data_IF_643225977735
#
_entry.id   IF_643225977735
#
_cell.length_a   1.000
_cell.length_b   1.000
_cell.length_c   1.000
_cell.angle_alpha   90.00
_cell.angle_beta   90.00
_cell.angle_gamma   90.00
#
_symmetry.space_group_name_H-M   'P 1'
#
loop_
_entity.id
_entity.type
_entity.pdbx_description
1 polymer ?
#
# COMPACT_ATOMS: atom_id res chain seq x y z
N UNK A 1 -15.79 -17.73 -49.44
CA UNK A 1 -16.30 -16.74 -49.06
C UNK A 1 -15.60 -16.99 -47.90
N UNK A 2 -14.24 -16.10 -47.51
CA UNK A 2 -13.42 -16.38 -46.58
C UNK A 2 -14.12 -15.57 -45.28
N UNK A 3 -14.12 -16.14 -44.06
CA UNK A 3 -14.60 -15.44 -43.20
C UNK A 3 -13.48 -14.67 -42.17
N UNK A 4 -13.27 -13.14 -42.25
CA UNK A 4 -12.22 -12.90 -41.28
C UNK A 4 -12.60 -12.93 -40.28
N UNK A 5 -11.85 -13.58 -38.98
CA UNK A 5 -12.01 -13.69 -37.75
C UNK A 5 -11.48 -12.49 -37.19
N UNK A 6 -11.79 -11.37 -36.62
CA UNK A 6 -11.32 -10.15 -35.88
C UNK A 6 -11.25 -10.75 -34.66
N UNK A 7 -9.76 -11.16 -34.53
CA UNK A 7 -9.33 -11.35 -32.76
C UNK A 7 -9.23 -9.56 -32.47
N UNK A 8 -10.05 -9.83 -31.13
CA UNK A 8 -10.03 -8.48 -29.92
C UNK A 8 -9.05 -8.69 -29.44
N UNK A 9 -7.70 -8.72 -29.01
CA UNK A 9 -6.99 -8.58 -27.95
C UNK A 9 -7.50 -7.41 -27.19
N UNK A 10 -8.07 -7.94 -26.10
CA UNK A 10 -8.26 -7.24 -24.72
C UNK A 10 -6.52 -7.07 -24.07
N UNK A 11 -5.75 -5.59 -24.39
CA UNK A 11 -4.96 -5.44 -23.82
C UNK A 11 -5.30 -4.80 -22.50
N UNK A 12 -5.53 -5.75 -21.35
CA UNK A 12 -5.80 -5.44 -19.77
C UNK A 12 -4.57 -4.00 -19.60
N UNK A 13 -5.14 -2.75 -19.21
CA UNK A 13 -4.28 -1.93 -18.68
C UNK A 13 -3.95 -2.36 -17.55
N UNK A 14 -2.64 -1.88 -16.79
CA UNK A 14 -3.02 -2.70 -15.20
C UNK A 14 -2.58 -1.15 -14.72
N UNK A 15 -4.31 -0.78 -14.29
CA UNK A 15 -4.13 0.67 -13.85
C UNK A 15 -3.29 1.19 -12.46
N UNK A 16 -3.24 -0.05 -11.72
CA UNK A 16 -2.21 0.12 -10.38
C UNK A 16 -0.95 0.32 -10.36
N UNK A 17 -0.63 0.12 -11.82
CA UNK A 17 1.03 0.74 -11.97
C UNK A 17 1.29 2.24 -12.42
N UNK A 18 0.20 2.61 -12.89
CA UNK A 18 0.26 3.92 -14.19
C UNK A 18 0.08 4.74 -12.47
N UNK A 19 -0.96 4.29 -11.48
CA UNK A 19 -1.57 5.38 -10.42
C UNK A 19 -0.08 5.24 -9.49
N UNK A 20 0.52 4.48 -9.01
CA UNK A 20 2.17 4.04 -8.58
C UNK A 20 3.06 5.35 -9.08
N UNK A 21 3.02 5.44 -10.21
CA UNK A 21 3.73 6.14 -11.20
C UNK A 21 3.78 7.33 -10.63
N UNK A 22 2.03 8.40 -10.39
CA UNK A 22 1.76 9.37 -10.46
C UNK A 22 2.27 9.83 -9.07
N UNK A 23 2.69 9.11 -8.19
CA UNK A 23 2.80 9.69 -6.76
C UNK A 23 4.15 9.25 -6.22
N UNK A 24 5.23 8.49 -6.90
CA UNK A 24 6.47 7.90 -6.89
C UNK A 24 6.55 6.85 -7.49
N UNK A 25 7.81 6.13 -6.38
CA UNK A 25 8.20 4.57 -6.76
C UNK A 25 8.83 4.56 -5.51
N UNK A 26 8.68 2.70 -5.56
CA UNK A 26 10.06 2.38 -4.53
C UNK A 26 11.56 3.13 -4.39
N UNK A 27 11.62 3.64 -3.57
CA UNK A 27 12.93 4.11 -2.99
C UNK A 27 14.28 2.63 -3.30
N UNK A 28 15.52 3.34 -3.44
CA UNK A 28 16.54 2.23 -3.31
C UNK A 28 17.12 2.99 -1.73
N UNK A 29 17.19 2.06 -0.88
CA UNK A 29 18.21 1.80 0.12
C UNK A 29 18.81 2.94 0.02
N UNK A 30 20.00 2.76 -0.70
CA UNK A 30 21.15 3.53 -1.07
C UNK A 30 21.21 4.81 -1.09
N UNK A 31 19.47 5.25 -1.60
CA UNK A 31 19.46 6.34 -2.26
C UNK A 31 18.66 7.10 -1.17
N UNK A 32 18.48 6.69 0.25
CA UNK A 32 17.69 7.07 1.12
C UNK A 32 18.45 8.72 2.00
N UNK A 33 18.27 10.10 1.43
CA UNK A 33 18.10 10.97 2.02
C UNK A 33 17.87 11.54 3.28
N UNK A 34 16.85 11.01 4.07
CA UNK A 34 16.34 11.18 5.22
C UNK A 34 15.78 10.14 5.85
N UNK A 35 15.21 9.75 7.23
CA UNK A 35 14.42 8.78 7.92
C UNK A 35 13.36 9.30 8.62
N UNK A 36 11.97 8.50 8.24
CA UNK A 36 11.14 9.65 9.26
C UNK A 36 10.92 8.38 10.20
N UNK A 37 10.05 8.82 11.05
CA UNK A 37 9.32 7.76 12.46
C UNK A 37 7.87 8.12 12.11
N UNK A 38 6.85 7.43 11.76
CA UNK A 38 5.28 7.45 12.19
C UNK A 38 4.86 6.09 12.92
N UNK A 39 4.32 6.81 13.81
CA UNK A 39 3.62 5.99 15.10
C UNK A 39 2.35 5.89 14.75
N UNK A 40 1.21 4.76 14.31
CA UNK A 40 0.19 4.48 14.10
C UNK A 40 -0.73 4.45 15.80
N UNK A 41 -1.82 4.50 15.86
CA UNK A 41 -2.75 4.45 16.54
C UNK A 41 -4.18 4.52 15.91
N UNK A 42 -5.06 3.73 17.11
CA UNK A 42 -6.23 3.17 16.46
C UNK A 42 -7.45 4.28 15.44
N UNK A 43 -6.70 5.47 16.10
CA UNK A 43 -7.31 6.99 15.26
C UNK A 43 -6.76 7.68 14.71
N UNK A 44 -5.60 7.46 14.82
CA UNK A 44 -4.45 8.61 14.09
C UNK A 44 -3.08 8.40 14.26
N UNK A 45 -2.57 9.11 12.86
CA UNK A 45 -0.82 9.24 12.99
C UNK A 45 -0.62 10.13 13.77
N UNK A 46 0.76 9.87 14.05
CA UNK A 46 1.96 10.76 14.62
C UNK A 46 3.20 10.51 13.92
N UNK A 47 4.05 11.42 13.23
CA UNK A 47 3.22 12.87 12.87
C UNK A 47 2.03 13.02 11.93
N UNK A 48 0.72 13.64 12.06
CA UNK A 48 -0.72 13.30 11.31
C UNK A 48 -0.05 13.91 9.82
N UNK A 49 1.34 14.83 9.76
CA UNK A 49 1.42 14.83 8.74
C UNK A 49 2.88 15.00 7.80
N UNK A 50 3.57 14.85 6.97
CA UNK A 50 4.80 15.25 6.59
C UNK A 50 5.30 15.82 5.54
N UNK A 51 6.27 16.56 5.52
CA UNK A 51 6.94 16.99 3.89
C UNK A 51 8.01 16.68 3.86
N UNK A 52 7.90 16.58 2.38
CA UNK A 52 8.78 15.93 1.78
C UNK A 52 8.97 16.95 0.50
N UNK A 53 10.41 16.69 0.01
CA UNK A 53 10.83 17.39 -1.54
C UNK A 53 10.46 16.54 -2.82
N UNK A 54 10.53 17.16 -3.64
CA UNK A 54 10.42 16.08 -5.05
C UNK A 54 11.84 15.68 -5.91
N UNK A 55 12.01 14.22 -5.70
CA UNK A 55 13.14 13.75 -5.82
C UNK A 55 13.32 13.10 -4.72
N UNK A 56 13.23 13.74 -3.32
CA UNK A 56 13.83 12.70 -1.97
C UNK A 56 12.89 11.38 -1.89
N UNK A 57 14.63 10.89 -1.52
CA UNK A 57 13.79 9.10 -1.43
C UNK A 57 14.42 8.82 0.48
N UNK A 58 13.11 8.97 0.69
CA UNK A 58 12.54 9.13 2.47
C UNK A 58 12.31 6.97 2.89
N UNK A 59 13.07 6.76 3.82
CA UNK A 59 12.99 6.10 4.41
C UNK A 59 11.62 6.23 5.72
N UNK A 60 10.64 5.89 5.80
CA UNK A 60 10.01 6.04 6.48
C UNK A 60 9.45 4.29 7.55
N UNK A 61 10.20 4.70 9.00
CA UNK A 61 9.77 3.40 10.28
C UNK A 61 8.44 4.05 10.43
N UNK A 62 7.63 2.81 10.38
CA UNK A 62 6.11 2.77 10.66
C UNK A 62 5.83 1.58 11.92
N UNK A 63 5.52 2.33 13.29
CA UNK A 63 5.48 1.63 14.31
C UNK A 63 3.84 1.95 14.61
N UNK A 64 3.10 0.47 15.23
CA UNK A 64 1.79 0.51 15.72
C UNK A 64 1.92 0.15 16.89
N UNK A 65 1.09 1.30 17.13
CA UNK A 65 1.09 1.35 19.03
C UNK A 65 -0.63 1.39 19.58
N UNK A 66 -1.22 1.21 18.52
CA UNK A 66 -2.52 0.40 18.60
C UNK A 66 -3.22 -0.89 18.80
N UNK A 67 -4.00 -0.95 19.43
CA UNK A 67 -4.90 -2.09 19.48
C UNK A 67 -5.04 -3.13 18.68
N UNK A 68 -5.48 -2.65 17.23
CA UNK A 68 -5.98 -3.04 16.55
C UNK A 68 -4.59 -2.90 14.90
N UNK A 69 -4.89 -4.21 14.31
CA UNK A 69 -4.46 -4.19 12.83
C UNK A 69 -4.21 -2.70 12.02
N UNK A 70 -3.40 -2.20 11.60
CA UNK A 70 -3.23 -0.88 10.79
C UNK A 70 -2.55 -1.13 9.73
N UNK A 71 -2.84 -0.27 8.69
CA UNK A 71 -2.14 -0.01 7.57
C UNK A 71 -1.70 1.56 7.45
N UNK A 72 -0.38 1.86 7.21
CA UNK A 72 0.39 2.64 6.53
C UNK A 72 0.13 2.90 5.23
N UNK A 73 -0.17 3.67 4.48
CA UNK A 73 -0.54 3.85 2.96
C UNK A 73 -0.53 4.89 2.94
N UNK A 74 0.38 5.56 1.76
CA UNK A 74 0.58 6.57 0.78
C UNK A 74 0.42 6.75 -0.39
N UNK A 75 -0.62 7.86 -0.87
CA UNK A 75 -1.68 7.70 -2.22
C UNK A 75 -2.56 8.95 -2.53
N UNK A 76 -2.93 8.76 -3.13
CA UNK A 76 -3.84 10.02 -3.47
C UNK A 76 -5.31 9.85 -3.12
N UNK A 77 -6.25 10.25 -2.68
CA UNK A 77 -7.79 10.05 -2.41
C UNK A 77 -8.26 8.51 -2.93
N UNK A 78 -8.15 8.82 -3.95
CA UNK A 78 -8.68 7.97 -5.10
C UNK A 78 -8.12 6.54 -4.94
N UNK A 79 -6.66 6.78 -4.58
CA UNK A 79 -6.12 5.42 -4.38
C UNK A 79 -6.38 5.16 -3.22
N UNK A 80 -6.72 5.57 -2.28
CA UNK A 80 -7.23 5.03 -1.32
C UNK A 80 -8.42 4.48 -0.92
N UNK A 81 -9.47 4.96 -2.19
CA UNK A 81 -11.29 4.64 -2.71
C UNK A 81 -10.79 3.03 -3.62
N UNK A 82 -10.13 3.25 -4.13
CA UNK A 82 -9.96 2.04 -5.01
C UNK A 82 -9.35 0.80 -4.32
N UNK A 83 -8.08 1.26 -3.31
CA UNK A 83 -7.64 0.13 -2.67
C UNK A 83 -8.66 -0.67 -1.62
N UNK A 84 -9.87 -0.01 -0.89
CA UNK A 84 -10.77 -0.38 0.19
C UNK A 84 -11.08 -1.88 -0.79
N UNK A 85 -11.70 -1.86 -1.68
CA UNK A 85 -12.28 -3.62 -1.96
C UNK A 85 -11.09 -4.61 -1.68
N UNK A 86 -10.04 -4.44 -1.83
CA UNK A 86 -8.90 -5.41 -1.89
C UNK A 86 -8.85 -5.30 -0.09
N UNK A 87 -9.19 -4.69 0.65
CA UNK A 87 -8.86 -4.52 1.96
C UNK A 87 -10.24 -5.24 2.82
N UNK A 88 -11.32 -5.10 2.22
CA UNK A 88 -12.63 -5.57 2.53
C UNK A 88 -12.53 -7.26 2.08
N UNK A 89 -11.97 -7.75 1.08
CA UNK A 89 -11.26 -8.63 0.40
C UNK A 89 -10.88 -10.07 2.00
N UNK A 90 -9.68 -9.36 2.09
CA UNK A 90 -9.13 -9.73 3.56
C UNK A 90 -9.81 -9.79 4.49
N UNK A 91 -10.40 -8.81 5.00
CA UNK A 91 -11.88 -8.98 6.10
C UNK A 91 -12.43 -10.85 5.70
N UNK A 92 -13.34 -10.60 4.70
CA UNK A 92 -14.11 -11.39 4.10
C UNK A 92 -13.76 -13.11 3.85
N UNK A 93 -12.47 -12.80 3.84
CA UNK A 93 -11.54 -14.41 4.24
C UNK A 93 -10.76 -14.78 5.05
N UNK A 94 -11.16 -14.11 6.36
CA UNK A 94 -10.21 -13.99 7.51
C UNK A 94 -9.14 -13.95 7.80
N UNK A 95 -8.05 -13.59 6.44
CA UNK A 95 -6.84 -12.83 6.78
C UNK A 95 -6.47 -12.10 7.36
N UNK A 96 -7.25 -10.94 7.26
CA UNK A 96 -7.29 -9.68 8.27
C UNK A 96 -8.51 -9.65 9.38
N UNK A 97 -7.76 -9.93 10.70
CA UNK A 97 -8.54 -10.05 11.90
C UNK A 97 -8.33 -8.66 12.49
N UNK A 98 -8.96 -7.92 13.86
CA UNK A 98 -8.91 -7.38 14.29
C UNK A 98 -7.52 -6.79 14.89
N UNK A 99 -7.04 -7.62 15.47
CA UNK A 99 -6.38 -7.84 16.05
C UNK A 99 -4.60 -8.33 15.60
N UNK A 100 -5.07 -9.21 14.63
CA UNK A 100 -3.36 -10.20 14.15
C UNK A 100 -4.22 -10.49 12.73
N UNK A 101 -3.60 -10.83 11.51
CA UNK A 101 -2.89 -10.91 10.08
C UNK A 101 -2.70 -12.47 10.35
N UNK A 102 -3.95 -13.54 9.74
CA UNK A 102 -3.18 -14.45 9.44
C UNK A 102 -2.33 -14.64 8.49
N UNK A 103 -1.01 -14.62 8.85
CA UNK A 103 0.18 -14.81 7.51
C UNK A 103 0.10 -16.51 6.90
N UNK A 104 -0.01 -17.21 7.29
CA UNK A 104 -0.36 -18.57 6.18
C UNK A 104 -1.36 -18.37 5.61
N UNK A 105 -2.49 -17.88 6.32
CA UNK A 105 -3.93 -18.43 5.30
C UNK A 105 -3.99 -16.79 3.96
N UNK A 106 -3.30 -16.17 4.35
CA UNK A 106 -2.52 -15.20 3.20
C UNK A 106 -1.84 -15.72 2.43
N UNK A 107 -1.01 -16.13 2.87
CA UNK A 107 0.46 -16.98 2.16
C UNK A 107 0.04 -17.79 0.79
N UNK A 108 -1.08 -18.36 2.02
CA UNK A 108 -1.80 -19.95 1.02
C UNK A 108 -2.95 -19.46 -0.19
N UNK A 109 -3.78 -18.73 0.20
CA UNK A 109 -4.11 -17.89 -0.57
C UNK A 109 -3.67 -17.17 -1.94
N UNK A 110 -3.24 -16.19 -1.71
CA UNK A 110 -1.96 -15.47 -2.10
C UNK A 110 -1.61 -16.15 -3.71
N UNK A 111 -1.34 -17.44 -3.68
CA UNK A 111 -1.39 -18.70 -4.66
C UNK A 111 -2.04 -18.58 -5.78
N UNK A 112 -3.56 -18.55 -5.35
CA UNK A 112 -4.12 -18.45 -5.97
C UNK A 112 -5.13 -17.10 -6.59
N UNK A 113 -4.91 -16.02 -5.47
CA UNK A 113 -5.29 -14.84 -6.09
C UNK A 113 -4.58 -13.99 -5.37
N UNK A 114 -3.23 -13.34 -6.77
CA UNK A 114 -2.58 -12.48 -5.63
C UNK A 114 -3.04 -11.03 -5.19
N UNK A 115 -4.53 -10.69 -5.08
CA UNK A 115 -4.54 -9.54 -4.32
C UNK A 115 -4.78 -9.70 -3.06
N UNK A 116 -4.75 -11.17 -2.81
CA UNK A 116 -5.14 -11.36 -1.37
C UNK A 116 -3.31 -11.57 -0.51
N UNK A 117 -2.50 -11.31 -1.18
CA UNK A 117 -1.46 -11.39 -0.96
C UNK A 117 -0.77 -9.78 -0.21
N UNK A 118 -1.40 -8.48 -0.33
CA UNK A 118 -1.76 -7.43 0.12
C UNK A 118 0.10 -6.73 -0.29
N UNK A 119 0.00 -6.88 -0.98
CA UNK A 119 1.86 -6.49 -1.51
C UNK A 119 2.52 -5.28 -2.39
N UNK A 120 2.04 -3.99 -1.88
CA UNK A 120 2.31 -2.55 -1.83
C UNK A 120 3.62 -1.88 -2.00
N UNK A 121 4.25 -1.27 -2.41
CA UNK A 121 5.68 -0.85 -2.12
C UNK A 121 5.41 0.40 -1.26
N UNK A 122 4.12 1.06 -1.56
CA UNK A 122 3.82 2.80 -0.60
C UNK A 122 3.41 2.57 0.42
N UNK A 123 3.25 0.68 1.06
CA UNK A 123 1.94 0.94 2.25
C UNK A 123 2.50 -0.61 2.98
N UNK A 124 2.24 -0.53 4.06
CA UNK A 124 2.77 -1.59 4.87
C UNK A 124 1.65 -1.58 6.34
N UNK A 125 1.11 -3.17 6.52
CA UNK A 125 0.19 -3.59 7.35
C UNK A 125 0.75 -4.24 8.67
N UNK A 126 0.57 -3.59 9.73
CA UNK A 126 0.82 -4.24 10.83
C UNK A 126 0.11 -4.93 12.18
N UNK A 127 0.12 -5.21 12.78
CA UNK A 127 -0.30 -5.71 14.38
C UNK A 127 -0.05 -5.20 15.20
N UNK A 128 -0.35 -5.06 16.34
CA UNK A 128 -0.17 -3.95 17.35
C UNK A 128 1.51 -4.42 17.44
N UNK A 129 1.77 -3.77 18.24
CA UNK A 129 3.51 -3.65 18.61
C UNK A 129 4.38 -3.63 17.83
N UNK A 130 3.51 -4.19 16.49
CA UNK A 130 4.62 -4.29 15.42
C UNK A 130 5.10 -2.71 14.39
N UNK A 131 6.72 -2.80 13.98
CA UNK A 131 7.56 -2.01 13.59
C UNK A 131 7.41 -2.42 12.09
N UNK A 132 7.23 -1.79 10.89
CA UNK A 132 7.42 -2.54 9.54
C UNK A 132 8.71 -0.46 8.74
N UNK A 133 8.49 -0.75 7.60
CA UNK A 133 9.03 0.21 6.79
C UNK A 133 8.70 0.28 5.16
N UNK A 134 8.91 1.25 5.13
CA UNK A 134 8.47 1.82 3.64
C UNK A 134 9.81 2.75 3.46
N UNK A 135 10.45 2.50 1.82
CA UNK A 135 11.58 3.43 1.55
C UNK A 135 10.35 3.59 0.23
N UNK A 136 10.36 5.41 0.03
CA UNK A 136 9.52 5.92 -0.83
C UNK A 136 10.71 6.98 -1.85
N UNK A 137 10.45 7.01 -3.17
CA UNK A 137 10.83 7.78 -3.70
C UNK A 137 9.75 8.99 -4.47
N UNK A 138 9.54 10.21 -3.92
CA UNK A 138 8.81 10.91 -4.54
C UNK A 138 9.02 11.77 -5.53
N UNK A 139 8.61 11.15 -6.69
CA UNK A 139 8.91 11.87 -7.93
C UNK A 139 8.18 13.39 -8.23
N UNK A 140 7.37 13.78 -7.69
CA UNK A 140 6.28 14.50 -8.04
C UNK A 140 5.76 15.47 -7.22
N UNK A 141 5.90 16.75 -7.08
CA UNK A 141 5.26 17.99 -6.35
C UNK A 141 3.74 17.58 -6.22
N UNK A 142 3.44 17.06 -5.30
CA UNK A 142 1.77 16.58 -5.16
C UNK A 142 1.27 16.65 -3.71
N UNK A 143 -0.08 16.57 -3.03
CA UNK A 143 0.05 16.15 -2.15
C UNK A 143 -0.79 14.78 -2.26
N UNK A 144 -0.34 13.99 -1.02
CA UNK A 144 -0.85 12.79 -0.72
C UNK A 144 -1.34 12.82 0.53
N UNK A 145 -2.31 11.56 0.95
CA UNK A 145 -2.78 11.07 1.72
C UNK A 145 -1.27 10.10 2.78
N UNK A 146 -2.21 9.92 4.07
CA UNK A 146 -1.38 8.69 5.16
C UNK A 146 -2.57 8.48 4.93
N UNK A 147 -3.16 7.20 5.10
CA UNK A 147 -4.14 6.53 5.06
C UNK A 147 -4.28 5.06 5.99
N UNK A 148 -4.83 4.79 6.64
CA UNK A 148 -5.41 3.32 7.01
C UNK A 148 -6.78 3.00 6.51
N UNK A 149 -6.84 1.68 5.47
CA UNK A 149 -8.00 1.23 4.38
C UNK A 149 -8.40 -0.29 4.96
N UNK A 150 -8.57 0.12 6.32
CA UNK A 150 -8.97 -1.46 6.93
C UNK A 150 -10.25 -0.71 7.57
#
# INVERSE_FOLDING_TARGET
MKKLILLFIFIAFNSNAASMKMIGSKGDPNDVTRVIEVKMYDNYYEPSSIQVKKGETVKIIVKNLGELVHEYNIGTKKMHIDHQPEMARLIEHDILLGDRIDHKKMKEMSKKDHSLGHKHANSVMLEPNKTGEIIWKFSKDISLEMACNI
#
